data_IF_823559039571
#
_entry.id   IF_823559039571
#
_cell.length_a   1.000
_cell.length_b   1.000
_cell.length_c   1.000
_cell.angle_alpha   90.00
_cell.angle_beta   90.00
_cell.angle_gamma   90.00
#
_symmetry.space_group_name_H-M   'P 1'
#
loop_
_entity.id
_entity.type
_entity.pdbx_description
1 polymer ?
#
# COMPACT_ATOMS: atom_id res chain seq x y z
N UNK A 1 -0.17 -11.43 52.50
CA UNK A 1 -0.80 -11.21 51.22
C UNK A 1 -0.59 -10.15 50.01
N UNK A 2 0.85 -9.80 49.68
CA UNK A 2 0.75 -8.44 49.05
C UNK A 2 0.93 -9.05 47.70
N UNK A 3 -0.40 -8.70 46.82
CA UNK A 3 -0.50 -8.67 45.68
C UNK A 3 0.04 -7.47 44.88
N UNK A 4 1.23 -7.19 44.25
CA UNK A 4 1.99 -6.73 43.80
C UNK A 4 1.08 -6.22 42.92
N UNK A 5 0.63 -5.24 42.13
CA UNK A 5 0.56 -4.15 40.74
C UNK A 5 0.97 -4.68 39.85
N UNK A 6 1.52 -5.19 39.34
CA UNK A 6 2.04 -5.64 37.55
C UNK A 6 1.69 -4.83 36.67
N UNK A 7 1.75 -3.33 36.80
CA UNK A 7 1.18 -2.92 35.40
C UNK A 7 2.03 -3.39 34.41
N UNK A 8 1.02 -4.49 33.35
CA UNK A 8 1.58 -4.36 32.56
C UNK A 8 1.97 -3.04 31.32
N UNK A 9 2.82 -2.72 31.47
CA UNK A 9 3.04 -1.65 30.42
C UNK A 9 2.84 -2.47 28.81
N UNK A 10 1.79 -2.29 28.32
CA UNK A 10 1.62 -2.45 26.85
C UNK A 10 1.89 -1.88 26.48
N UNK A 11 2.97 -2.01 25.56
CA UNK A 11 3.83 -0.80 24.33
C UNK A 11 2.53 -0.83 23.22
N UNK A 12 1.97 0.31 22.80
CA UNK A 12 1.36 0.69 21.72
C UNK A 12 2.04 0.44 20.53
N UNK A 13 1.81 -0.09 19.48
CA UNK A 13 2.49 0.83 18.22
C UNK A 13 1.00 0.67 17.29
N UNK A 14 1.21 2.29 16.76
CA UNK A 14 0.49 2.83 16.29
C UNK A 14 0.62 2.66 14.46
N UNK A 15 0.32 2.60 13.61
CA UNK A 15 0.17 2.27 12.19
C UNK A 15 -1.05 2.78 11.23
N UNK A 16 -0.29 3.16 10.20
CA UNK A 16 -0.86 3.56 8.80
C UNK A 16 -0.29 2.66 7.89
N UNK A 17 -1.32 2.27 7.05
CA UNK A 17 -1.20 1.14 5.83
C UNK A 17 -1.94 1.47 4.82
N UNK A 18 -1.57 1.52 3.68
CA UNK A 18 -2.29 1.48 2.41
C UNK A 18 -1.56 0.76 1.74
N UNK A 19 -2.83 -0.27 0.94
CA UNK A 19 -2.74 -1.54 0.39
C UNK A 19 -3.51 -1.04 -1.24
N UNK A 20 -2.67 -1.41 -1.97
CA UNK A 20 -2.73 -1.32 -3.33
C UNK A 20 -2.96 -2.38 -4.12
N UNK A 21 -4.19 -2.98 -4.70
CA UNK A 21 -4.10 -4.03 -5.69
C UNK A 21 -4.85 -3.79 -7.15
N UNK A 22 -4.10 -4.34 -7.73
CA UNK A 22 -4.44 -4.22 -9.13
C UNK A 22 -4.82 -5.75 -9.66
N UNK A 23 -5.67 -6.13 -10.56
CA UNK A 23 -6.13 -7.56 -10.77
C UNK A 23 -6.41 -7.57 -12.58
N UNK A 24 -6.45 -9.18 -12.90
CA UNK A 24 -6.76 -9.70 -13.92
C UNK A 24 -7.32 -10.75 -14.07
N UNK A 25 -8.50 -11.32 -15.20
CA UNK A 25 -9.00 -12.10 -14.53
C UNK A 25 -10.16 -12.40 -14.24
N UNK A 26 -10.46 -11.35 -13.23
CA UNK A 26 -11.52 -11.28 -12.28
C UNK A 26 -12.64 -10.37 -12.80
N UNK A 27 -13.92 -10.79 -13.34
CA UNK A 27 -15.27 -10.27 -13.74
C UNK A 27 -16.00 -9.34 -12.64
N UNK A 28 -16.10 -9.93 -11.40
CA UNK A 28 -16.68 -9.85 -10.76
C UNK A 28 -16.13 -9.01 -9.70
N UNK A 29 -14.74 -8.69 -9.52
CA UNK A 29 -14.19 -7.84 -8.74
C UNK A 29 -13.62 -6.87 -9.41
N UNK A 30 -13.79 -5.46 -8.86
CA UNK A 30 -12.90 -4.11 -9.32
C UNK A 30 -11.45 -4.77 -9.78
N UNK A 31 -11.53 -3.91 -11.03
CA UNK A 31 -9.87 -4.08 -11.67
C UNK A 31 -8.75 -3.76 -10.71
N UNK A 32 -9.00 -2.87 -9.64
CA UNK A 32 -7.88 -1.92 -9.12
C UNK A 32 -8.87 -2.21 -7.78
N UNK A 33 -8.46 -2.36 -6.39
CA UNK A 33 -8.80 -1.60 -4.97
C UNK A 33 -8.20 -1.20 -4.45
N UNK A 34 -7.86 0.27 -3.65
CA UNK A 34 -7.33 0.68 -2.52
C UNK A 34 -7.85 0.51 -1.54
N UNK A 35 -6.81 0.31 -0.02
CA UNK A 35 -7.10 0.45 1.33
C UNK A 35 -6.45 1.24 2.42
N UNK A 36 -7.18 1.84 3.02
CA UNK A 36 -6.28 2.61 3.65
C UNK A 36 -6.31 1.85 5.58
N UNK A 37 -5.50 1.35 6.16
CA UNK A 37 -5.61 0.98 7.58
C UNK A 37 -4.60 2.16 8.47
N UNK A 38 -5.93 1.93 9.17
CA UNK A 38 -4.92 2.76 10.74
C UNK A 38 -5.52 2.02 11.94
N UNK A 39 -4.00 1.64 12.98
CA UNK A 39 -4.36 0.70 13.73
C UNK A 39 -4.81 -0.39 13.22
N UNK A 40 -4.71 -1.22 12.28
CA UNK A 40 -5.07 -2.40 11.36
C UNK A 40 -6.85 -1.98 11.26
N UNK A 41 -7.66 -1.39 11.66
CA UNK A 41 -8.97 -0.32 11.19
C UNK A 41 -9.49 -0.11 10.12
N UNK A 42 -10.03 -0.30 9.37
CA UNK A 42 -10.29 0.28 7.59
C UNK A 42 -10.81 1.88 7.91
N UNK A 43 -9.48 2.91 7.19
CA UNK A 43 -9.64 4.30 7.17
C UNK A 43 -10.44 4.59 5.97
N UNK A 44 -10.11 3.75 5.29
CA UNK A 44 -10.50 4.84 3.67
C UNK A 44 -10.50 3.65 2.66
N UNK A 45 -11.41 3.59 1.83
CA UNK A 45 -11.82 2.70 0.53
C UNK A 45 -11.58 3.21 -0.93
N UNK A 46 -11.42 2.56 -1.63
CA UNK A 46 -11.37 3.25 -3.00
C UNK A 46 -11.30 1.41 -3.88
N UNK A 47 -12.78 1.45 -5.14
CA UNK A 47 -12.84 0.28 -5.95
C UNK A 47 -12.95 1.32 -7.43
N UNK A 48 -12.13 0.24 -8.18
CA UNK A 48 -12.29 0.99 -10.22
C UNK A 48 -13.80 0.90 -10.28
N UNK A 49 -14.26 0.05 -9.74
CA UNK A 49 -16.34 -0.04 -10.22
C UNK A 49 -16.89 1.38 -9.79
N UNK A 50 -16.57 1.72 -8.77
CA UNK A 50 -17.02 3.34 -8.08
C UNK A 50 -16.81 4.36 -8.45
N UNK A 51 -15.22 3.92 -8.73
CA UNK A 51 -14.11 4.87 -9.29
C UNK A 51 -14.36 6.38 -7.68
N UNK A 52 -14.22 6.04 -6.87
CA UNK A 52 -14.40 7.30 -5.89
C UNK A 52 -13.56 6.82 -4.08
N UNK A 53 -12.94 7.38 -3.68
CA UNK A 53 -12.52 7.23 -2.42
C UNK A 53 -13.60 7.69 -1.50
N UNK A 54 -13.66 6.44 -0.18
CA UNK A 54 -13.97 6.85 0.89
C UNK A 54 -13.93 6.86 2.04
N UNK A 55 -13.84 7.61 2.88
CA UNK A 55 -13.26 7.95 4.56
C UNK A 55 -14.12 7.12 5.67
N UNK A 56 -14.04 6.02 5.78
CA UNK A 56 -15.15 5.18 6.75
C UNK A 56 -15.09 5.89 8.20
N UNK A 57 -14.17 6.76 8.44
CA UNK A 57 -14.43 7.28 10.38
C UNK A 57 -14.99 8.79 9.86
N UNK A 58 -16.10 9.06 11.05
CA UNK A 58 -16.68 10.23 10.79
C UNK A 58 -15.57 11.56 10.95
N UNK A 59 -14.40 11.25 11.98
CA UNK A 59 -13.72 12.26 12.01
C UNK A 59 -12.97 12.55 10.76
N UNK A 60 -13.26 12.17 9.80
CA UNK A 60 -12.58 12.17 8.40
C UNK A 60 -13.39 12.95 7.98
N UNK A 61 -14.64 12.39 7.65
CA UNK A 61 -15.68 13.73 7.25
C UNK A 61 -15.54 15.34 8.10
N UNK A 62 -15.66 15.44 9.29
CA UNK A 62 -15.41 16.33 10.39
C UNK A 62 -14.63 17.03 10.07
N UNK A 63 -13.33 16.80 10.07
CA UNK A 63 -11.82 17.23 9.78
C UNK A 63 -11.48 17.39 8.40
N UNK A 64 -11.57 16.82 7.48
CA UNK A 64 -10.99 16.24 6.35
C UNK A 64 -11.69 17.13 5.24
N UNK A 65 -13.14 16.51 5.47
CA UNK A 65 -14.08 16.74 4.57
C UNK A 65 -13.95 16.41 2.85
N UNK A 66 -15.01 16.81 2.11
CA UNK A 66 -15.25 16.52 0.67
C UNK A 66 -13.58 16.73 0.16
N UNK A 67 -12.93 17.69 0.18
CA UNK A 67 -11.70 17.95 -0.80
C UNK A 67 -10.77 16.81 -0.16
N UNK A 68 -10.41 16.61 0.63
CA UNK A 68 -9.71 15.34 1.20
C UNK A 68 -9.91 14.29 0.44
N UNK A 69 -11.34 13.71 0.81
CA UNK A 69 -12.20 12.61 -0.01
C UNK A 69 -11.48 12.73 -1.88
N UNK A 70 -11.90 13.95 -2.37
CA UNK A 70 -12.16 14.14 -4.24
C UNK A 70 -10.30 13.79 -4.52
N UNK A 71 -9.28 14.33 -3.53
CA UNK A 71 -7.80 14.56 -3.87
C UNK A 71 -7.46 12.97 -3.28
N UNK A 72 -8.44 12.18 -2.50
CA UNK A 72 -7.58 10.81 -2.65
C UNK A 72 -8.10 10.02 -4.02
N UNK A 73 -9.15 10.47 -4.52
CA UNK A 73 -10.55 9.59 -5.54
C UNK A 73 -9.12 9.98 -6.88
N UNK A 74 -8.72 11.26 -6.85
CA UNK A 74 -8.07 11.62 -8.33
C UNK A 74 -6.98 10.85 -8.30
N UNK A 75 -6.03 10.69 -7.18
CA UNK A 75 -4.77 9.65 -7.14
C UNK A 75 -5.15 8.56 -7.27
N UNK A 76 -6.24 8.27 -6.61
CA UNK A 76 -6.22 6.08 -6.99
C UNK A 76 -7.08 6.13 -8.80
N UNK A 77 -7.55 7.30 -8.94
CA UNK A 77 -8.04 7.25 -10.76
C UNK A 77 -6.77 7.25 -11.01
N UNK A 78 -5.61 7.93 -10.72
CA UNK A 78 -4.49 7.55 -11.58
C UNK A 78 -3.58 6.33 -11.17
N UNK A 79 -3.32 5.79 -9.71
CA UNK A 79 -3.01 4.42 -9.57
C UNK A 79 -3.81 3.21 -10.32
N UNK A 80 -5.32 3.58 -10.95
CA UNK A 80 -5.53 2.30 -10.93
C UNK A 80 -5.13 1.99 -12.68
N UNK A 81 -5.23 3.41 -13.18
CA UNK A 81 -4.67 2.81 -14.34
C UNK A 81 -3.15 2.55 -14.50
N UNK A 82 -2.19 3.30 -13.74
CA UNK A 82 -0.71 2.44 -13.71
C UNK A 82 -0.85 0.81 -13.54
N UNK A 83 -1.60 0.63 -12.33
CA UNK A 83 -1.76 -0.78 -11.70
C UNK A 83 -2.53 -1.55 -13.01
N UNK A 84 -3.51 -1.12 -13.44
CA UNK A 84 -3.81 -2.31 -14.87
C UNK A 84 -2.20 -2.44 -16.02
N UNK A 85 -1.69 -1.40 -16.08
CA UNK A 85 -0.60 -1.78 -16.83
C UNK A 85 0.45 -2.42 -15.83
N UNK A 86 0.73 -2.08 -14.89
CA UNK A 86 1.31 -2.96 -14.13
C UNK A 86 1.54 -4.50 -14.15
N UNK A 87 0.26 -4.91 -14.19
CA UNK A 87 -0.44 -6.20 -13.85
C UNK A 87 -0.02 -7.15 -15.52
N UNK A 88 -0.06 -6.27 -17.04
CA UNK A 88 0.03 -6.68 -17.64
C UNK A 88 1.54 -7.21 -18.32
N UNK A 89 2.47 -5.98 -17.90
CA UNK A 89 4.02 -6.19 -17.56
C UNK A 89 4.46 -7.01 -16.79
N UNK A 90 3.45 -7.89 -15.59
CA UNK A 90 4.32 -8.32 -14.51
C UNK A 90 3.96 -9.74 -15.33
N UNK A 91 2.56 -10.14 -16.26
CA UNK A 91 2.13 -11.31 -16.70
C UNK A 91 2.96 -11.75 -17.68
N UNK A 92 3.59 -10.61 -18.66
CA UNK A 92 4.38 -10.75 -20.03
C UNK A 92 5.99 -11.07 -18.94
N UNK A 93 6.33 -10.51 -18.28
CA UNK A 93 7.70 -10.74 -17.39
C UNK A 93 7.71 -12.44 -17.07
N UNK A 94 6.93 -13.29 -16.81
CA UNK A 94 6.28 -14.35 -16.16
C UNK A 94 5.84 -15.32 -17.40
N UNK A 95 5.69 -14.59 -19.05
CA UNK A 95 5.41 -15.80 -19.81
C UNK A 95 3.66 -16.14 -19.31
N UNK A 96 2.90 -15.41 -18.89
CA UNK A 96 1.30 -15.79 -18.97
C UNK A 96 0.62 -15.01 -19.44
N UNK A 97 -0.32 -15.50 -20.21
CA UNK A 97 -1.41 -14.66 -21.16
C UNK A 97 -2.72 -15.14 -20.88
N UNK A 98 -2.87 -15.92 -19.41
CA UNK A 98 -4.44 -16.49 -19.13
C UNK A 98 -4.10 -16.49 -18.05
N UNK A 99 -5.76 -16.29 -16.88
CA UNK A 99 -5.77 -16.74 -15.71
C UNK A 99 -5.75 -15.47 -15.04
N UNK A 100 -6.02 -15.34 -13.45
CA UNK A 100 -6.02 -14.38 -12.63
C UNK A 100 -5.18 -14.02 -11.97
N UNK A 101 -4.42 -12.90 -12.05
CA UNK A 101 -3.31 -12.60 -11.74
C UNK A 101 -3.15 -11.30 -10.85
N UNK A 102 -2.39 -10.99 -9.36
CA UNK A 102 -2.64 -9.83 -8.79
C UNK A 102 -1.29 -8.69 -8.92
N UNK A 103 -1.27 -8.04 -9.09
CA UNK A 103 -0.50 -6.74 -8.72
C UNK A 103 -0.66 -5.81 -6.92
N UNK A 104 0.25 -6.21 -6.41
CA UNK A 104 0.11 -5.53 -5.04
C UNK A 104 0.92 -4.67 -4.96
N UNK A 105 0.67 -3.46 -4.07
CA UNK A 105 1.95 -2.49 -3.24
C UNK A 105 1.32 -2.51 -1.95
N UNK A 106 2.37 -2.27 -1.29
CA UNK A 106 1.86 -1.87 0.14
C UNK A 106 2.73 -1.12 0.40
N UNK A 107 3.11 0.10 0.94
CA UNK A 107 3.01 1.65 2.01
C UNK A 107 2.52 1.81 3.45
N UNK A 108 3.31 2.00 4.26
CA UNK A 108 2.77 2.36 5.62
C UNK A 108 3.98 3.31 6.44
N UNK A 109 3.54 3.17 7.23
CA UNK A 109 4.39 3.87 8.37
C UNK A 109 4.08 2.40 10.37
N UNK A 110 4.62 2.83 11.37
CA UNK A 110 4.34 2.17 12.78
C UNK A 110 5.50 3.49 13.68
N UNK A 111 4.64 4.05 14.39
CA UNK A 111 5.13 4.57 15.50
C UNK A 111 4.93 3.79 16.89
N UNK A 112 5.76 3.66 17.64
CA UNK A 112 6.17 3.04 18.95
C UNK A 112 5.72 4.30 20.10
N UNK A 113 5.49 3.63 21.00
CA UNK A 113 5.41 4.62 22.19
C UNK A 113 6.85 5.03 23.14
N UNK A 114 7.83 4.64 22.49
CA UNK A 114 9.28 4.85 23.02
C UNK A 114 9.52 6.27 21.39
N UNK A 115 8.84 6.14 20.75
CA UNK A 115 9.30 7.33 19.41
C UNK A 115 10.14 6.69 18.49
N UNK A 116 9.92 5.38 18.72
CA UNK A 116 10.77 4.23 17.59
C UNK A 116 9.75 4.82 16.52
N UNK A 117 10.33 4.67 14.96
CA UNK A 117 9.36 4.59 13.61
C UNK A 117 10.31 3.88 12.60
N UNK A 118 8.78 3.17 12.12
CA UNK A 118 9.23 2.46 10.83
C UNK A 118 8.52 2.69 9.85
N UNK A 119 9.05 1.98 8.57
CA UNK A 119 8.52 2.40 7.42
C UNK A 119 8.46 1.10 6.52
N UNK A 120 7.73 1.30 5.81
CA UNK A 120 7.42 -0.06 5.16
C UNK A 120 7.04 0.46 3.51
N UNK A 121 7.34 -0.59 2.61
CA UNK A 121 7.11 -0.27 1.11
C UNK A 121 7.68 -1.62 0.41
N UNK A 122 6.41 -1.70 -0.20
CA UNK A 122 6.80 -3.61 -0.92
C UNK A 122 5.65 -3.66 -1.87
N UNK A 123 6.38 -4.66 -2.97
CA UNK A 123 5.33 -4.97 -4.27
C UNK A 123 5.29 -6.28 -3.85
N UNK A 124 4.50 -6.96 -4.20
CA UNK A 124 3.84 -8.27 -4.84
C UNK A 124 3.46 -8.73 -5.96
N UNK A 125 3.81 -10.13 -6.45
CA UNK A 125 2.57 -10.51 -7.64
C UNK A 125 2.15 -11.47 -7.34
N UNK A 126 1.45 -12.13 -7.60
CA UNK A 126 0.24 -13.30 -7.33
C UNK A 126 0.78 -13.78 -5.71
N UNK A 127 0.66 -13.00 -5.03
CA UNK A 127 0.96 -13.42 -3.36
C UNK A 127 2.33 -13.23 -3.28
N UNK A 128 3.07 -13.50 -3.60
CA UNK A 128 4.30 -13.40 -3.74
C UNK A 128 5.13 -12.66 -3.12
N UNK A 129 6.03 -11.53 -2.23
CA UNK A 129 6.51 -10.93 -1.83
C UNK A 129 8.12 -10.44 -3.03
N UNK A 130 7.95 -9.47 -4.16
CA UNK A 130 8.46 -9.16 -5.29
C UNK A 130 9.86 -8.54 -5.17
N UNK A 131 9.14 -7.15 -4.40
CA UNK A 131 10.56 -6.08 -4.26
C UNK A 131 10.46 -5.41 -3.07
N UNK A 132 11.26 -5.30 -2.23
CA UNK A 132 10.89 -4.40 -0.54
C UNK A 132 11.92 -3.61 -0.55
N UNK A 133 11.34 -2.21 -0.27
CA UNK A 133 12.32 -0.97 -0.06
C UNK A 133 13.53 -1.32 1.38
N UNK A 134 14.21 -1.33 1.50
CA UNK A 134 15.30 -1.19 2.54
C UNK A 134 15.78 0.13 2.89
N UNK A 135 14.95 0.66 4.02
CA UNK A 135 15.21 2.25 4.28
C UNK A 135 16.76 2.44 5.25
N UNK A 136 17.12 1.50 5.59
CA UNK A 136 18.28 1.37 6.13
C UNK A 136 20.00 1.31 5.00
N UNK A 137 19.82 1.03 4.15
CA UNK A 137 20.56 1.21 2.94
C UNK A 137 20.17 1.84 1.80
N UNK A 138 18.41 2.43 1.72
CA UNK A 138 18.18 2.85 0.85
C UNK A 138 18.62 2.28 -0.50
N UNK A 139 18.17 1.22 -0.55
CA UNK A 139 17.84 0.30 -1.55
C UNK A 139 16.66 -0.44 -1.54
N UNK A 140 16.49 -1.38 -2.91
CA UNK A 140 15.33 -2.20 -2.92
C UNK A 140 16.12 -3.31 -2.42
N UNK A 141 15.43 -4.68 -2.30
CA UNK A 141 16.14 -5.79 -2.53
C UNK A 141 14.62 -6.42 -3.02
N UNK A 142 14.96 -7.15 -4.40
CA UNK A 142 14.22 -8.03 -4.67
C UNK A 142 14.18 -10.20 -4.77
N UNK A 143 12.81 -10.32 -4.71
CA UNK A 143 13.09 -11.88 -4.55
C UNK A 143 13.47 -12.65 -5.88
N UNK A 144 13.35 -11.50 -6.74
CA UNK A 144 13.51 -12.35 -8.56
C UNK A 144 14.32 -12.16 -9.01
N UNK A 145 15.37 -12.51 -10.11
CA UNK A 145 15.91 -12.09 -10.86
C UNK A 145 15.96 -10.00 -11.68
N UNK A 146 16.81 -9.66 -11.23
CA UNK A 146 17.07 -7.81 -11.80
C UNK A 146 16.18 -7.85 -12.96
N UNK A 147 16.30 -8.47 -13.94
CA UNK A 147 15.59 -8.42 -14.90
C UNK A 147 14.36 -8.66 -14.79
N UNK A 148 13.74 -9.17 -13.98
CA UNK A 148 12.02 -9.32 -13.77
C UNK A 148 11.46 -7.56 -12.80
N UNK A 149 12.08 -7.88 -12.28
CA UNK A 149 12.20 -6.31 -11.08
C UNK A 149 12.25 -5.17 -11.54
N UNK A 150 13.26 -4.94 -12.99
CA UNK A 150 14.09 -3.16 -13.12
C UNK A 150 12.43 -2.15 -13.88
N UNK A 151 11.66 -2.97 -13.88
CA UNK A 151 10.46 -2.13 -14.61
C UNK A 151 9.78 -1.56 -13.52
N UNK A 152 9.34 -2.14 -12.76
CA UNK A 152 8.92 -1.51 -11.13
C UNK A 152 9.64 0.24 -11.10
N UNK A 153 10.82 0.04 -11.12
CA UNK A 153 11.63 1.44 -10.88
C UNK A 153 11.53 2.09 -12.14
N UNK A 154 10.83 1.74 -13.16
CA UNK A 154 10.60 2.55 -14.22
C UNK A 154 9.33 2.97 -14.51
N UNK A 155 8.44 2.51 -14.31
CA UNK A 155 6.85 2.48 -14.25
C UNK A 155 6.26 2.52 -12.92
N UNK A 156 6.85 2.12 -11.79
CA UNK A 156 6.22 2.43 -10.36
C UNK A 156 6.54 3.41 -10.12
N UNK A 157 7.59 4.50 -10.09
CA UNK A 157 8.28 6.05 -10.12
C UNK A 157 7.11 6.91 -10.46
N UNK A 158 5.93 6.75 -10.90
CA UNK A 158 5.16 7.92 -10.50
C UNK A 158 4.83 8.68 -9.20
N UNK A 159 4.35 9.82 -9.38
CA UNK A 159 4.39 10.81 -8.32
C UNK A 159 4.02 10.27 -6.79
N UNK A 160 3.15 8.82 -6.71
CA UNK A 160 2.80 7.88 -5.31
C UNK A 160 4.16 7.16 -4.85
N UNK A 161 5.30 6.86 -5.65
CA UNK A 161 6.34 6.27 -4.81
C UNK A 161 7.52 7.17 -4.17
N UNK A 162 7.35 8.48 -4.82
CA UNK A 162 8.31 9.51 -4.55
C UNK A 162 7.36 9.83 -2.89
N UNK A 163 6.41 10.40 -3.39
CA UNK A 163 5.50 10.44 -1.61
C UNK A 163 5.85 9.48 -0.85
N UNK A 164 5.55 8.40 -0.80
CA UNK A 164 5.80 7.09 0.01
C UNK A 164 7.13 6.92 0.04
N UNK A 165 8.14 7.07 -1.14
CA UNK A 165 9.49 7.05 0.21
C UNK A 165 9.72 8.57 0.87
N UNK A 166 9.23 9.75 0.33
CA UNK A 166 9.42 10.69 1.17
C UNK A 166 8.97 10.44 2.62
N UNK A 167 8.00 10.06 3.02
CA UNK A 167 6.60 9.75 4.35
C UNK A 167 7.65 8.21 4.87
N UNK A 168 8.53 7.89 4.06
CA UNK A 168 9.15 6.27 5.02
C UNK A 168 10.51 6.79 5.53
N UNK A 169 10.83 7.86 4.82
CA UNK A 169 12.84 8.44 4.88
C UNK A 169 11.98 8.87 6.12
N UNK A 170 10.99 10.15 6.53
CA UNK A 170 10.96 10.96 7.58
C UNK A 170 10.34 9.83 8.51
N UNK A 171 9.49 8.61 8.36
CA UNK A 171 9.28 7.54 9.82
C UNK A 171 10.23 7.08 10.07
#
# INVERSE_FOLDING_TARGET
MIISKLSIIISAIHSWKAYYTGTTGLSQFPEFVALNLIDDQLMGYFDSQTNRFKGQFKWMEDNLGKDYDDQQTNILQGAAATFKNNVKVAMDRFNQTQGVHAFQFMYGCELDDDGSKRGYLQYGYDGENFLRFDKNTLTFTNKWDSTRADWIKKYGRDTLERISVALIITA
#
